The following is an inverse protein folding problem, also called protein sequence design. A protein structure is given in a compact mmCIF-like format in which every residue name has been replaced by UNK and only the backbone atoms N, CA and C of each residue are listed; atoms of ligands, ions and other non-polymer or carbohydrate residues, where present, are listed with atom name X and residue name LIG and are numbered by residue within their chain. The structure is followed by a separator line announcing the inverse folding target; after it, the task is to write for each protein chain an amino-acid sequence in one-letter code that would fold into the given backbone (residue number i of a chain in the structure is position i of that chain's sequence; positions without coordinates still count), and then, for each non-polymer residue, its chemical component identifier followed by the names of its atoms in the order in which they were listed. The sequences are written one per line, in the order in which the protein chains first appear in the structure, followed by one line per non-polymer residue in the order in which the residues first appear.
data_IF_790475369670
#
_entry.id   IF_790475369670
#
_cell.length_a   1.000
_cell.length_b   1.000
_cell.length_c   1.000
_cell.angle_alpha   90.00
_cell.angle_beta   90.00
_cell.angle_gamma   90.00
#
_symmetry.space_group_name_H-M   'P 1'
#
loop_
_entity.id
_entity.type
_entity.pdbx_description
1 polymer ?
2 non-polymer ?
3 non-polymer ?
4 water ?
#
# COMPACT_ATOMS: atom_id res chain seq x y z
N UNK A 1 -26.01 -2.37 2.89
CA UNK A 1 -27.37 -2.60 2.31
C UNK A 1 -27.31 -3.42 1.03
N UNK A 2 -26.21 -3.27 0.28
CA UNK A 2 -25.99 -4.00 -0.96
C UNK A 2 -25.41 -5.40 -0.68
N UNK A 3 -25.70 -6.35 -1.56
CA UNK A 3 -25.37 -7.76 -1.32
C UNK A 3 -24.29 -8.33 -2.25
N UNK A 4 -24.06 -7.66 -3.39
CA UNK A 4 -23.03 -8.09 -4.35
C UNK A 4 -21.63 -7.71 -3.85
N UNK A 5 -20.63 -8.48 -4.28
CA UNK A 5 -19.24 -8.10 -4.06
C UNK A 5 -18.89 -6.97 -5.02
N UNK A 6 -18.36 -5.88 -4.47
CA UNK A 6 -17.94 -4.75 -5.29
C UNK A 6 -16.43 -4.82 -5.48
N UNK A 7 -16.02 -5.20 -6.69
CA UNK A 7 -14.62 -5.34 -7.03
C UNK A 7 -14.17 -4.24 -7.98
N UNK A 8 -12.97 -3.72 -7.75
CA UNK A 8 -12.33 -2.79 -8.68
C UNK A 8 -11.43 -3.60 -9.62
N UNK A 9 -11.46 -3.26 -10.90
CA UNK A 9 -10.51 -3.78 -11.88
C UNK A 9 -9.77 -2.59 -12.50
N UNK A 10 -8.46 -2.52 -12.26
CA UNK A 10 -7.66 -1.36 -12.68
C UNK A 10 -6.20 -1.72 -12.99
N UNK A 11 -5.62 -1.01 -13.96
CA UNK A 11 -4.17 -1.07 -14.21
C UNK A 11 -3.60 0.34 -14.07
N UNK A 12 -2.57 0.48 -13.24
CA UNK A 12 -1.94 1.77 -13.00
C UNK A 12 -0.42 1.68 -12.99
N UNK A 13 0.24 2.82 -13.17
CA UNK A 13 1.69 2.88 -13.15
C UNK A 13 2.23 3.24 -11.75
N UNK A 14 3.54 3.47 -11.67
CA UNK A 14 4.23 3.76 -10.40
C UNK A 14 3.68 4.99 -9.68
N UNK A 15 3.08 5.90 -10.43
CA UNK A 15 2.51 7.14 -9.88
C UNK A 15 0.98 7.18 -9.95
N UNK A 16 0.36 6.00 -10.07
CA UNK A 16 -1.11 5.84 -10.09
C UNK A 16 -1.78 6.35 -11.38
N UNK A 17 -0.98 6.62 -12.41
CA UNK A 17 -1.54 7.04 -13.71
C UNK A 17 -2.34 5.89 -14.33
N UNK A 18 -3.56 6.19 -14.78
CA UNK A 18 -4.37 5.21 -15.50
C UNK A 18 -4.72 5.66 -16.92
N UNK A 19 -4.57 6.96 -17.20
CA UNK A 19 -4.99 7.50 -18.48
C UNK A 19 -4.25 8.74 -18.95
N UNK A 20 -4.19 8.89 -20.28
CA UNK A 20 -3.64 10.10 -20.89
C UNK A 20 -4.44 10.43 -22.14
N UNK A 21 -4.86 11.68 -22.24
CA UNK A 21 -5.66 12.18 -23.38
C UNK A 21 -6.86 11.30 -23.70
N UNK A 22 -7.58 10.91 -22.65
CA UNK A 22 -8.79 10.07 -22.75
C UNK A 22 -8.53 8.67 -23.34
N UNK A 23 -7.33 8.15 -23.12
CA UNK A 23 -6.94 6.83 -23.60
C UNK A 23 -5.97 6.18 -22.61
N UNK A 24 -5.58 4.93 -22.87
CA UNK A 24 -4.57 4.25 -22.07
C UNK A 24 -3.18 4.69 -22.50
N UNK A 25 -2.26 4.90 -21.54
CA UNK A 25 -0.89 5.32 -21.87
C UNK A 25 0.01 4.21 -22.42
N UNK A 26 -0.42 2.96 -22.24
CA UNK A 26 0.38 1.79 -22.63
C UNK A 26 -0.46 0.80 -23.43
N UNK A 27 0.23 -0.13 -24.09
CA UNK A 27 -0.41 -1.25 -24.76
C UNK A 27 0.18 -2.54 -24.22
N UNK A 28 -0.64 -3.31 -23.52
CA UNK A 28 -0.24 -4.61 -22.96
C UNK A 28 -1.30 -5.65 -23.29
N UNK A 29 -1.18 -6.29 -24.46
CA UNK A 29 -2.19 -7.29 -24.86
C UNK A 29 -2.36 -8.41 -23.83
N UNK A 30 -1.27 -8.84 -23.20
CA UNK A 30 -1.34 -9.93 -22.21
C UNK A 30 -2.16 -9.51 -20.97
N UNK A 31 -2.01 -8.25 -20.58
CA UNK A 31 -2.75 -7.68 -19.46
C UNK A 31 -4.24 -7.63 -19.78
N UNK A 32 -4.57 -7.25 -21.03
CA UNK A 32 -5.94 -7.24 -21.49
C UNK A 32 -6.55 -8.65 -21.42
N UNK A 33 -5.75 -9.66 -21.73
CA UNK A 33 -6.23 -11.04 -21.67
C UNK A 33 -6.54 -11.48 -20.24
N UNK A 34 -5.74 -10.99 -19.28
CA UNK A 34 -6.02 -11.22 -17.87
C UNK A 34 -7.34 -10.55 -17.46
N UNK A 35 -7.55 -9.33 -17.93
CA UNK A 35 -8.80 -8.60 -17.66
C UNK A 35 -10.01 -9.38 -18.18
N UNK A 36 -9.93 -9.82 -19.44
CA UNK A 36 -11.03 -10.57 -20.07
C UNK A 36 -11.35 -11.84 -19.30
N UNK A 37 -10.32 -12.60 -18.96
CA UNK A 37 -10.45 -13.84 -18.19
C UNK A 37 -11.10 -13.61 -16.82
N UNK A 38 -10.64 -12.58 -16.13
CA UNK A 38 -11.10 -12.30 -14.77
C UNK A 38 -12.54 -11.78 -14.72
N UNK A 39 -12.93 -10.99 -15.72
CA UNK A 39 -14.23 -10.30 -15.71
C UNK A 39 -15.36 -10.96 -16.51
N UNK A 40 -15.04 -11.92 -17.36
CA UNK A 40 -16.06 -12.52 -18.22
C UNK A 40 -17.17 -13.17 -17.41
N UNK A 41 -18.40 -12.94 -17.83
CA UNK A 41 -19.61 -13.42 -17.14
C UNK A 41 -20.05 -12.55 -15.96
N UNK A 42 -19.44 -11.37 -15.82
CA UNK A 42 -19.75 -10.46 -14.72
C UNK A 42 -20.00 -9.04 -15.23
N UNK A 43 -20.87 -8.28 -14.54
CA UNK A 43 -21.15 -6.91 -14.97
C UNK A 43 -19.91 -6.02 -14.90
N UNK A 44 -19.75 -5.17 -15.92
CA UNK A 44 -18.73 -4.12 -15.94
C UNK A 44 -19.41 -2.78 -15.74
N UNK A 45 -18.97 -2.04 -14.73
CA UNK A 45 -19.51 -0.71 -14.43
C UNK A 45 -18.50 0.31 -14.93
N UNK A 46 -18.91 1.13 -15.89
CA UNK A 46 -17.99 2.05 -16.56
C UNK A 46 -18.48 3.48 -16.52
N UNK A 47 -17.58 4.41 -16.23
CA UNK A 47 -17.89 5.83 -16.38
C UNK A 47 -18.16 6.13 -17.84
N UNK A 48 -18.98 7.14 -18.10
CA UNK A 48 -19.36 7.48 -19.48
C UNK A 48 -18.14 7.70 -20.39
N UNK A 49 -17.12 8.37 -19.88
CA UNK A 49 -15.90 8.63 -20.67
C UNK A 49 -15.13 7.36 -21.01
N UNK A 50 -14.92 6.52 -20.00
CA UNK A 50 -14.32 5.19 -20.21
C UNK A 50 -15.08 4.41 -21.28
N UNK A 51 -16.40 4.32 -21.14
CA UNK A 51 -17.19 3.56 -22.10
C UNK A 51 -16.95 4.04 -23.54
N UNK A 52 -17.02 5.35 -23.74
CA UNK A 52 -16.92 5.92 -25.08
C UNK A 52 -15.53 5.75 -25.69
N UNK A 53 -14.50 5.71 -24.82
CA UNK A 53 -13.13 5.39 -25.25
C UNK A 53 -12.99 3.92 -25.66
N UNK A 54 -13.68 3.03 -24.94
CA UNK A 54 -13.75 1.62 -25.32
C UNK A 54 -14.48 1.50 -26.67
N UNK A 55 -15.64 2.16 -26.76
CA UNK A 55 -16.30 2.38 -28.05
C UNK A 55 -17.35 1.37 -28.48
N UNK A 56 -17.45 0.26 -27.76
CA UNK A 56 -18.39 -0.81 -28.09
C UNK A 56 -18.80 -1.57 -26.83
N UNK A 57 -20.00 -2.21 -26.85
CA UNK A 57 -20.35 -3.10 -25.74
C UNK A 57 -19.44 -4.33 -25.75
N UNK A 58 -18.95 -4.71 -24.58
CA UNK A 58 -18.10 -5.90 -24.45
C UNK A 58 -18.97 -7.14 -24.31
N UNK A 59 -18.74 -8.14 -25.19
CA UNK A 59 -19.63 -9.31 -25.25
C UNK A 59 -19.53 -10.22 -24.02
N UNK A 60 -20.62 -10.94 -23.74
CA UNK A 60 -20.68 -11.89 -22.64
C UNK A 60 -20.73 -11.28 -21.25
N UNK A 61 -21.05 -9.99 -21.18
CA UNK A 61 -21.10 -9.24 -19.92
C UNK A 61 -22.23 -8.20 -19.94
N UNK A 62 -22.79 -7.91 -18.77
CA UNK A 62 -23.67 -6.76 -18.61
C UNK A 62 -22.81 -5.51 -18.62
N UNK A 63 -23.02 -4.65 -19.60
CA UNK A 63 -22.33 -3.36 -19.68
C UNK A 63 -23.19 -2.28 -19.07
N UNK A 64 -22.72 -1.69 -17.98
CA UNK A 64 -23.48 -0.63 -17.31
C UNK A 64 -22.70 0.68 -17.34
N UNK A 65 -23.28 1.67 -18.00
CA UNK A 65 -22.64 2.98 -18.18
C UNK A 65 -23.19 3.97 -17.15
N UNK A 66 -22.27 4.65 -16.46
CA UNK A 66 -22.64 5.63 -15.43
C UNK A 66 -22.51 7.06 -15.98
N UNK A 67 -23.62 7.79 -15.93
CA UNK A 67 -23.69 9.13 -16.49
C UNK A 67 -24.75 9.95 -15.74
N UNK A 68 -24.60 11.27 -15.75
CA UNK A 68 -25.61 12.16 -15.18
C UNK A 68 -26.69 12.51 -16.21
N UNK A 69 -26.41 12.17 -17.47
CA UNK A 69 -27.29 12.43 -18.59
C UNK A 69 -28.48 11.48 -18.58
N UNK A 70 -29.66 12.00 -18.22
CA UNK A 70 -30.88 11.20 -18.07
C UNK A 70 -31.52 10.83 -19.42
N UNK A 71 -30.94 11.33 -20.52
CA UNK A 71 -31.36 10.99 -21.87
C UNK A 71 -30.34 10.17 -22.65
N UNK A 72 -29.34 9.64 -21.94
CA UNK A 72 -28.26 8.86 -22.54
C UNK A 72 -28.69 7.41 -22.80
N UNK A 73 -28.51 6.95 -24.04
CA UNK A 73 -28.83 5.56 -24.44
C UNK A 73 -27.76 4.98 -25.35
N UNK A 74 -27.44 3.70 -25.12
CA UNK A 74 -26.57 2.93 -26.01
C UNK A 74 -27.14 1.53 -26.18
N UNK A 75 -27.35 1.11 -27.43
CA UNK A 75 -27.83 -0.23 -27.73
C UNK A 75 -26.88 -1.31 -27.19
N UNK A 76 -27.46 -2.29 -26.51
CA UNK A 76 -26.69 -3.39 -25.93
C UNK A 76 -26.04 -3.05 -24.60
N UNK A 77 -26.41 -1.90 -24.04
CA UNK A 77 -25.87 -1.43 -22.77
C UNK A 77 -26.97 -0.94 -21.85
N UNK A 78 -26.72 -1.03 -20.54
CA UNK A 78 -27.62 -0.48 -19.55
C UNK A 78 -27.03 0.82 -19.02
N UNK A 79 -27.90 1.77 -18.67
CA UNK A 79 -27.46 3.08 -18.20
C UNK A 79 -27.92 3.33 -16.77
N UNK A 80 -26.99 3.75 -15.93
CA UNK A 80 -27.27 4.11 -14.55
C UNK A 80 -26.80 5.54 -14.29
N UNK A 81 -27.43 6.21 -13.33
CA UNK A 81 -27.17 7.63 -13.11
C UNK A 81 -26.67 7.94 -11.70
N UNK A 82 -26.46 6.88 -10.91
CA UNK A 82 -25.98 7.00 -9.54
C UNK A 82 -25.50 5.63 -9.04
N UNK A 83 -24.77 5.65 -7.91
CA UNK A 83 -24.35 4.44 -7.24
C UNK A 83 -25.55 3.58 -6.88
N UNK A 84 -26.59 4.21 -6.33
CA UNK A 84 -27.78 3.48 -5.90
C UNK A 84 -28.51 2.80 -7.06
N UNK A 85 -28.54 3.44 -8.22
CA UNK A 85 -29.16 2.82 -9.40
C UNK A 85 -28.36 1.60 -9.87
N UNK A 86 -27.03 1.70 -9.80
CA UNK A 86 -26.15 0.55 -10.14
C UNK A 86 -26.46 -0.60 -9.19
N UNK A 87 -26.61 -0.27 -7.91
CA UNK A 87 -26.91 -1.27 -6.87
C UNK A 87 -28.29 -1.92 -7.08
N UNK A 88 -29.26 -1.13 -7.55
CA UNK A 88 -30.57 -1.68 -7.91
C UNK A 88 -30.47 -2.61 -9.11
N UNK A 89 -29.79 -2.15 -10.17
CA UNK A 89 -29.55 -2.97 -11.36
C UNK A 89 -28.83 -4.28 -11.06
N UNK A 90 -27.91 -4.25 -10.10
CA UNK A 90 -27.06 -5.40 -9.80
C UNK A 90 -27.40 -6.12 -8.49
N UNK A 91 -28.62 -5.90 -7.98
CA UNK A 91 -28.99 -6.41 -6.65
C UNK A 91 -28.87 -7.93 -6.47
N UNK A 92 -29.02 -8.67 -7.57
CA UNK A 92 -28.97 -10.13 -7.51
C UNK A 92 -27.67 -10.73 -8.06
N UNK A 93 -26.71 -9.86 -8.39
CA UNK A 93 -25.42 -10.28 -8.91
C UNK A 93 -24.51 -10.74 -7.78
N UNK A 94 -23.60 -11.65 -8.10
CA UNK A 94 -22.63 -12.14 -7.12
C UNK A 94 -21.48 -11.15 -6.97
N UNK A 95 -20.92 -10.72 -8.09
CA UNK A 95 -19.77 -9.81 -8.11
C UNK A 95 -19.88 -8.89 -9.30
N UNK A 96 -19.65 -7.60 -9.07
CA UNK A 96 -19.58 -6.63 -10.16
C UNK A 96 -18.19 -5.99 -10.19
N UNK A 97 -17.77 -5.61 -11.39
CA UNK A 97 -16.45 -5.00 -11.58
C UNK A 97 -16.56 -3.53 -11.95
N UNK A 98 -16.05 -2.69 -11.06
CA UNK A 98 -15.92 -1.26 -11.33
C UNK A 98 -14.70 -1.12 -12.23
N UNK A 99 -14.94 -0.64 -13.44
CA UNK A 99 -13.99 -0.76 -14.55
C UNK A 99 -13.32 0.57 -14.91
N UNK A 100 -13.63 1.63 -14.15
CA UNK A 100 -13.06 2.96 -14.40
C UNK A 100 -13.97 3.88 -15.19
N UNK A 101 -13.55 5.13 -15.44
CA UNK A 101 -12.24 5.64 -15.04
C UNK A 101 -12.22 6.24 -13.65
N UNK A 102 -11.39 7.28 -13.47
CA UNK A 102 -11.10 7.85 -12.15
C UNK A 102 -12.32 8.35 -11.39
N UNK A 103 -13.20 9.07 -12.07
CA UNK A 103 -14.41 9.59 -11.43
C UNK A 103 -15.27 8.45 -10.89
N UNK A 104 -15.40 7.39 -11.69
CA UNK A 104 -16.18 6.21 -11.28
C UNK A 104 -15.50 5.41 -10.17
N UNK A 105 -14.16 5.33 -10.18
CA UNK A 105 -13.44 4.74 -9.05
C UNK A 105 -13.67 5.54 -7.76
N UNK A 106 -13.59 6.88 -7.86
CA UNK A 106 -13.86 7.77 -6.73
C UNK A 106 -15.26 7.50 -6.18
N UNK A 107 -16.21 7.38 -7.09
CA UNK A 107 -17.62 7.22 -6.77
C UNK A 107 -17.91 5.96 -5.96
N UNK A 108 -17.27 4.86 -6.33
CA UNK A 108 -17.52 3.56 -5.69
C UNK A 108 -16.51 3.19 -4.61
N UNK A 109 -15.57 4.10 -4.35
CA UNK A 109 -14.50 3.87 -3.37
C UNK A 109 -15.02 3.48 -1.96
N UNK A 110 -16.09 4.15 -1.47
CA UNK A 110 -16.58 3.75 -0.15
C UNK A 110 -17.15 2.33 -0.07
N UNK A 111 -17.36 1.69 -1.21
CA UNK A 111 -18.06 0.40 -1.26
C UNK A 111 -17.21 -0.80 -1.69
N UNK A 112 -15.99 -0.56 -2.18
CA UNK A 112 -15.14 -1.63 -2.71
C UNK A 112 -14.73 -2.67 -1.66
N UNK A 113 -14.88 -3.94 -2.02
CA UNK A 113 -14.61 -5.08 -1.15
C UNK A 113 -13.34 -5.81 -1.60
N UNK A 114 -13.00 -5.67 -2.88
CA UNK A 114 -11.93 -6.45 -3.48
C UNK A 114 -11.25 -5.65 -4.59
N UNK A 115 -9.92 -5.66 -4.60
CA UNK A 115 -9.17 -4.86 -5.56
C UNK A 115 -8.30 -5.74 -6.47
N UNK A 116 -8.62 -5.73 -7.76
CA UNK A 116 -7.78 -6.39 -8.76
C UNK A 116 -6.97 -5.28 -9.41
N UNK A 117 -5.73 -5.14 -8.99
CA UNK A 117 -4.90 -4.04 -9.46
C UNK A 117 -3.61 -4.53 -10.12
N UNK A 118 -3.42 -4.13 -11.37
CA UNK A 118 -2.18 -4.40 -12.07
C UNK A 118 -1.27 -3.20 -11.88
N UNK A 119 -0.05 -3.45 -11.41
CA UNK A 119 0.90 -2.37 -11.16
C UNK A 119 2.00 -2.43 -12.21
N UNK A 120 2.11 -1.36 -13.00
CA UNK A 120 3.10 -1.29 -14.07
C UNK A 120 4.31 -0.50 -13.60
N UNK A 121 5.48 -1.12 -13.74
CA UNK A 121 6.73 -0.57 -13.21
C UNK A 121 7.39 0.39 -14.19
N UNK A 122 6.68 1.48 -14.48
CA UNK A 122 7.14 2.50 -15.40
C UNK A 122 6.41 3.76 -15.01
N UNK A 123 7.03 4.92 -15.25
CA UNK A 123 6.38 6.19 -14.96
C UNK A 123 5.97 6.87 -16.26
N UNK A 124 4.68 6.75 -16.58
CA UNK A 124 4.11 7.32 -17.80
C UNK A 124 3.71 8.79 -17.62
N UNK A 125 3.70 9.54 -18.72
CA UNK A 125 3.03 10.81 -18.76
C UNK A 125 1.54 10.53 -18.73
N UNK A 126 0.81 11.24 -17.89
CA UNK A 126 -0.63 11.01 -17.77
C UNK A 126 -1.39 12.16 -17.15
N UNK A 127 -2.71 12.10 -17.22
CA UNK A 127 -3.56 13.16 -16.68
C UNK A 127 -4.68 12.63 -15.78
N UNK A 128 -4.84 11.31 -15.76
CA UNK A 128 -5.91 10.66 -15.01
C UNK A 128 -5.30 9.64 -14.04
N UNK A 129 -5.78 9.67 -12.79
CA UNK A 129 -5.13 8.91 -11.71
C UNK A 129 -6.10 8.04 -10.92
N UNK A 130 -5.63 6.86 -10.51
CA UNK A 130 -6.37 6.02 -9.59
C UNK A 130 -6.29 6.63 -8.19
N UNK A 131 -7.45 6.78 -7.50
CA UNK A 131 -7.45 7.41 -6.18
C UNK A 131 -6.58 6.69 -5.15
N UNK A 132 -6.02 7.48 -4.22
CA UNK A 132 -5.27 6.93 -3.09
C UNK A 132 -6.21 6.07 -2.25
N UNK A 133 -5.67 4.98 -1.70
CA UNK A 133 -6.45 4.04 -0.88
C UNK A 133 -5.74 3.68 0.40
N UNK A 134 -6.45 3.79 1.51
CA UNK A 134 -5.96 3.30 2.81
C UNK A 134 -6.17 1.79 2.84
N UNK A 135 -5.07 1.03 2.89
CA UNK A 135 -5.15 -0.43 2.80
C UNK A 135 -5.20 -1.11 4.17
N UNK A 136 -5.42 -0.33 5.23
CA UNK A 136 -5.65 -0.90 6.56
C UNK A 136 -6.85 -1.82 6.50
N UNK A 137 -6.70 -3.01 7.08
CA UNK A 137 -7.73 -4.05 7.06
C UNK A 137 -7.99 -4.65 5.66
N UNK A 138 -6.96 -4.59 4.82
CA UNK A 138 -6.92 -5.30 3.56
C UNK A 138 -5.73 -6.26 3.57
N UNK A 139 -5.84 -7.36 2.84
CA UNK A 139 -4.75 -8.32 2.70
C UNK A 139 -4.56 -8.72 1.24
N UNK A 140 -3.31 -8.79 0.81
CA UNK A 140 -3.00 -9.32 -0.51
C UNK A 140 -3.26 -10.83 -0.51
N UNK A 141 -4.10 -11.27 -1.45
CA UNK A 141 -4.50 -12.68 -1.54
C UNK A 141 -3.95 -13.34 -2.81
N UNK A 142 -3.41 -12.53 -3.72
CA UNK A 142 -2.80 -13.03 -4.94
C UNK A 142 -1.78 -12.03 -5.48
N UNK A 143 -0.66 -12.56 -5.97
CA UNK A 143 0.33 -11.75 -6.68
C UNK A 143 1.08 -12.61 -7.69
N UNK A 144 1.28 -12.08 -8.89
CA UNK A 144 1.96 -12.81 -9.96
C UNK A 144 2.58 -11.83 -10.94
N UNK A 145 3.78 -12.13 -11.40
CA UNK A 145 4.46 -11.33 -12.42
C UNK A 145 3.76 -11.48 -13.76
N UNK A 146 3.50 -10.36 -14.42
CA UNK A 146 2.89 -10.37 -15.75
C UNK A 146 3.90 -10.76 -16.80
N UNK A 147 3.42 -11.14 -17.98
CA UNK A 147 4.29 -11.54 -19.09
C UNK A 147 4.95 -10.32 -19.75
N UNK A 148 6.27 -10.26 -19.68
CA UNK A 148 7.04 -9.24 -20.38
C UNK A 148 7.74 -9.86 -21.59
N UNK A 149 7.41 -9.36 -22.78
CA UNK A 149 8.03 -9.83 -24.03
C UNK A 149 8.00 -8.72 -25.08
N UNK A 150 8.25 -9.08 -26.34
CA UNK A 150 8.25 -8.12 -27.44
C UNK A 150 6.89 -7.49 -27.72
N UNK A 151 5.82 -8.18 -27.31
CA UNK A 151 4.44 -7.68 -27.45
C UNK A 151 3.99 -6.91 -26.20
N UNK A 152 4.66 -7.16 -25.08
CA UNK A 152 4.30 -6.56 -23.78
C UNK A 152 5.56 -5.98 -23.14
N UNK A 153 5.89 -4.73 -23.51
CA UNK A 153 7.25 -4.22 -23.29
C UNK A 153 7.54 -3.56 -21.94
N UNK A 154 6.67 -3.75 -20.96
CA UNK A 154 6.92 -3.23 -19.60
C UNK A 154 6.90 -4.36 -18.58
N UNK A 155 7.50 -4.10 -17.42
CA UNK A 155 7.42 -5.00 -16.27
C UNK A 155 6.20 -4.62 -15.46
N UNK A 156 5.38 -5.61 -15.11
CA UNK A 156 4.14 -5.39 -14.36
C UNK A 156 3.75 -6.62 -13.55
N UNK A 157 2.96 -6.38 -12.50
CA UNK A 157 2.52 -7.44 -11.60
C UNK A 157 1.02 -7.35 -11.38
N UNK A 158 0.36 -8.51 -11.36
CA UNK A 158 -1.04 -8.61 -10.98
C UNK A 158 -1.12 -8.75 -9.47
N UNK A 159 -1.96 -7.93 -8.85
CA UNK A 159 -2.21 -7.99 -7.41
C UNK A 159 -3.71 -8.12 -7.16
N UNK A 160 -4.07 -8.90 -6.16
CA UNK A 160 -5.45 -8.93 -5.68
C UNK A 160 -5.45 -8.75 -4.17
N UNK A 161 -6.22 -7.76 -3.71
CA UNK A 161 -6.40 -7.49 -2.29
C UNK A 161 -7.86 -7.68 -1.90
N UNK A 162 -8.09 -8.25 -0.71
CA UNK A 162 -9.43 -8.40 -0.16
C UNK A 162 -9.59 -7.63 1.14
N UNK A 163 -10.73 -6.93 1.27
CA UNK A 163 -11.04 -6.22 2.51
C UNK A 163 -11.44 -7.25 3.56
N UNK A 164 -10.91 -7.08 4.77
CA UNK A 164 -11.23 -7.98 5.87
C UNK A 164 -12.46 -7.47 6.62
N UNK A 165 -12.46 -6.17 6.91
CA UNK A 165 -13.61 -5.50 7.53
C UNK A 165 -14.68 -5.17 6.48
N UNK B 1 -1.20 7.78 29.36
CA UNK B 1 -0.88 9.21 29.62
C UNK B 1 -0.46 9.94 28.35
N UNK B 2 0.10 9.20 27.40
CA UNK B 2 0.49 9.74 26.09
C UNK B 2 -0.62 9.44 25.09
N UNK B 3 -0.75 10.31 24.10
CA UNK B 3 -1.87 10.19 23.17
C UNK B 3 -1.46 10.12 21.70
N UNK B 4 -0.15 10.08 21.44
CA UNK B 4 0.32 9.75 20.10
C UNK B 4 0.28 8.24 19.91
N UNK B 5 0.08 7.81 18.67
CA UNK B 5 0.20 6.40 18.33
C UNK B 5 1.68 6.06 18.30
N UNK B 6 2.06 5.02 19.04
CA UNK B 6 3.45 4.57 19.07
C UNK B 6 3.60 3.37 18.15
N UNK B 7 4.24 3.60 17.00
CA UNK B 7 4.41 2.57 15.99
C UNK B 7 5.87 2.15 15.87
N UNK B 8 6.08 0.84 15.74
CA UNK B 8 7.40 0.31 15.42
C UNK B 8 7.53 0.18 13.91
N UNK B 9 8.69 0.57 13.39
CA UNK B 9 9.06 0.34 12.00
C UNK B 9 10.34 -0.49 12.01
N UNK B 10 10.26 -1.73 11.51
CA UNK B 10 11.40 -2.66 11.56
C UNK B 10 11.39 -3.66 10.40
N UNK B 11 12.59 -4.06 9.98
CA UNK B 11 12.77 -5.17 9.05
C UNK B 11 13.66 -6.22 9.71
N UNK B 12 13.19 -7.45 9.74
CA UNK B 12 13.93 -8.53 10.40
C UNK B 12 13.88 -9.83 9.59
N UNK B 13 14.84 -10.71 9.85
CA UNK B 13 14.90 -11.99 9.14
C UNK B 13 14.16 -13.11 9.90
N UNK B 14 14.28 -14.34 9.43
CA UNK B 14 13.60 -15.50 10.01
C UNK B 14 13.91 -15.72 11.49
N UNK B 15 15.08 -15.26 11.92
CA UNK B 15 15.51 -15.41 13.32
C UNK B 15 15.53 -14.08 14.10
N UNK B 16 14.78 -13.10 13.59
CA UNK B 16 14.65 -11.78 14.21
C UNK B 16 15.91 -10.90 14.13
N UNK B 17 16.86 -11.29 13.28
CA UNK B 17 18.08 -10.50 13.08
C UNK B 17 17.71 -9.18 12.42
N UNK B 18 18.22 -8.08 12.96
CA UNK B 18 18.06 -6.75 12.36
C UNK B 18 19.38 -6.08 11.99
N UNK B 19 20.49 -6.57 12.54
CA UNK B 19 21.78 -5.93 12.32
C UNK B 19 22.98 -6.86 12.44
N UNK B 20 24.06 -6.51 11.75
CA UNK B 20 25.34 -7.20 11.86
C UNK B 20 26.45 -6.15 11.74
N UNK B 21 27.36 -6.14 12.71
CA UNK B 21 28.52 -5.21 12.74
C UNK B 21 28.10 -3.74 12.61
N UNK B 22 27.06 -3.37 13.36
CA UNK B 22 26.54 -2.00 13.42
C UNK B 22 26.01 -1.48 12.07
N UNK B 23 25.53 -2.41 11.24
CA UNK B 23 24.95 -2.10 9.94
C UNK B 23 23.82 -3.08 9.61
N UNK B 24 23.13 -2.85 8.48
CA UNK B 24 22.10 -3.77 8.00
C UNK B 24 22.76 -4.96 7.29
N UNK B 25 22.24 -6.18 7.51
CA UNK B 25 22.81 -7.37 6.87
C UNK B 25 22.43 -7.55 5.40
N UNK B 26 21.44 -6.78 4.93
CA UNK B 26 20.93 -6.91 3.57
C UNK B 26 20.79 -5.54 2.91
N UNK B 27 20.65 -5.56 1.58
CA UNK B 27 20.33 -4.37 0.82
C UNK B 27 19.05 -4.61 0.02
N UNK B 28 17.99 -3.90 0.39
CA UNK B 28 16.71 -4.00 -0.31
C UNK B 28 16.20 -2.59 -0.60
N UNK B 29 16.62 -2.01 -1.73
CA UNK B 29 16.18 -0.65 -2.07
C UNK B 29 14.65 -0.48 -2.10
N UNK B 30 13.92 -1.50 -2.55
CA UNK B 30 12.46 -1.43 -2.62
C UNK B 30 11.84 -1.35 -1.23
N UNK B 31 12.44 -2.05 -0.28
CA UNK B 31 11.99 -2.05 1.11
C UNK B 31 12.22 -0.67 1.72
N UNK B 32 13.34 -0.05 1.37
CA UNK B 32 13.66 1.31 1.81
C UNK B 32 12.64 2.33 1.28
N UNK B 33 12.19 2.13 0.04
CA UNK B 33 11.14 2.96 -0.57
C UNK B 33 9.84 2.88 0.26
N UNK B 34 9.47 1.66 0.65
CA UNK B 34 8.30 1.43 1.51
C UNK B 34 8.42 2.17 2.84
N UNK B 35 9.61 2.10 3.44
CA UNK B 35 9.91 2.79 4.70
C UNK B 35 9.74 4.31 4.55
N UNK B 36 10.29 4.86 3.47
CA UNK B 36 10.21 6.29 3.19
C UNK B 36 8.77 6.74 3.01
N UNK B 37 8.01 5.99 2.22
CA UNK B 37 6.59 6.26 1.96
C UNK B 37 5.76 6.22 3.25
N UNK B 38 5.97 5.19 4.06
CA UNK B 38 5.18 4.97 5.26
C UNK B 38 5.46 6.02 6.35
N UNK B 39 6.72 6.43 6.47
CA UNK B 39 7.15 7.30 7.58
C UNK B 39 7.21 8.81 7.26
N UNK B 40 7.03 9.17 5.99
CA UNK B 40 7.13 10.57 5.57
C UNK B 40 6.15 11.47 6.33
N UNK B 41 6.67 12.59 6.81
CA UNK B 41 5.89 13.55 7.59
C UNK B 41 5.62 13.16 9.04
N UNK B 42 6.36 12.18 9.55
CA UNK B 42 6.19 11.69 10.91
C UNK B 42 7.53 11.58 11.62
N UNK B 43 7.53 11.81 12.96
CA UNK B 43 8.80 11.72 13.70
C UNK B 43 9.40 10.32 13.65
N UNK B 44 10.73 10.26 13.53
CA UNK B 44 11.48 9.02 13.64
C UNK B 44 12.27 9.05 14.93
N UNK B 45 12.06 8.03 15.76
CA UNK B 45 12.75 7.92 17.04
C UNK B 45 13.86 6.88 16.88
N UNK B 46 15.11 7.31 17.03
CA UNK B 46 16.26 6.46 16.72
C UNK B 46 17.22 6.36 17.90
N UNK B 47 17.66 5.14 18.18
CA UNK B 47 18.76 4.95 19.13
C UNK B 47 20.01 5.62 18.60
N UNK B 48 20.87 6.09 19.50
CA UNK B 48 22.08 6.81 19.11
C UNK B 48 22.92 6.01 18.09
N UNK B 49 23.07 4.72 18.30
CA UNK B 49 23.85 3.87 17.39
C UNK B 49 23.22 3.78 15.99
N UNK B 50 21.91 3.55 15.96
CA UNK B 50 21.16 3.56 14.70
C UNK B 50 21.36 4.89 13.96
N UNK B 51 21.15 5.99 14.66
CA UNK B 51 21.31 7.30 14.02
C UNK B 51 22.69 7.47 13.36
N UNK B 52 23.74 7.17 14.12
CA UNK B 52 25.10 7.37 13.62
C UNK B 52 25.44 6.46 12.43
N UNK B 53 24.81 5.28 12.39
CA UNK B 53 24.94 4.37 11.26
C UNK B 53 24.23 4.92 10.03
N UNK B 54 23.06 5.53 10.23
CA UNK B 54 22.35 6.25 9.16
C UNK B 54 23.22 7.42 8.67
N UNK B 55 23.72 8.22 9.61
CA UNK B 55 24.78 9.19 9.33
C UNK B 55 24.36 10.61 9.00
N UNK B 56 23.06 10.82 8.79
CA UNK B 56 22.54 12.11 8.39
C UNK B 56 21.09 12.28 8.84
N UNK B 57 20.62 13.52 9.06
CA UNK B 57 19.20 13.73 9.31
C UNK B 57 18.37 13.39 8.08
N UNK B 58 17.28 12.65 8.29
CA UNK B 58 16.38 12.29 7.19
C UNK B 58 15.39 13.43 6.94
N UNK B 59 15.34 13.94 5.69
CA UNK B 59 14.55 15.13 5.37
C UNK B 59 13.04 14.89 5.48
N UNK B 60 12.31 15.97 5.76
CA UNK B 60 10.85 15.93 5.82
C UNK B 60 10.27 15.22 7.04
N UNK B 61 11.11 15.04 8.06
CA UNK B 61 10.72 14.34 9.29
C UNK B 61 11.43 14.94 10.50
N UNK B 62 10.78 14.87 11.66
CA UNK B 62 11.45 15.17 12.93
C UNK B 62 12.34 14.00 13.27
N UNK B 63 13.64 14.25 13.34
CA UNK B 63 14.61 13.23 13.73
C UNK B 63 14.92 13.36 15.21
N UNK B 64 14.54 12.35 15.98
CA UNK B 64 14.77 12.37 17.42
C UNK B 64 15.74 11.25 17.83
N UNK B 65 16.88 11.66 18.39
CA UNK B 65 17.93 10.72 18.77
C UNK B 65 17.88 10.47 20.27
N UNK B 66 17.89 9.18 20.64
CA UNK B 66 17.79 8.77 22.03
C UNK B 66 19.18 8.35 22.53
N UNK B 67 19.64 9.03 23.58
CA UNK B 67 20.98 8.83 24.13
C UNK B 67 20.99 9.16 25.63
N UNK B 68 21.91 8.57 26.37
CA UNK B 68 22.08 8.91 27.79
C UNK B 68 23.03 10.09 27.95
N UNK B 69 23.69 10.46 26.86
CA UNK B 69 24.68 11.53 26.83
C UNK B 69 23.98 12.89 26.85
N UNK B 70 24.05 13.56 28.00
CA UNK B 70 23.35 14.83 28.21
C UNK B 70 24.03 16.02 27.51
N UNK B 71 25.18 15.75 26.89
CA UNK B 71 25.90 16.75 26.10
C UNK B 71 25.93 16.45 24.61
N UNK B 72 25.09 15.51 24.17
CA UNK B 72 25.00 15.09 22.77
C UNK B 72 24.17 16.07 21.93
N UNK B 73 24.74 16.55 20.82
CA UNK B 73 24.06 17.46 19.89
C UNK B 73 24.33 17.11 18.44
N UNK B 74 23.29 17.18 17.61
CA UNK B 74 23.42 17.02 16.16
C UNK B 74 22.54 18.08 15.47
N UNK B 75 23.15 18.86 14.57
CA UNK B 75 22.43 19.87 13.81
C UNK B 75 21.32 19.23 12.96
N UNK B 76 20.12 19.81 13.04
CA UNK B 76 18.97 19.31 12.29
C UNK B 76 18.26 18.15 12.96
N UNK B 77 18.66 17.85 14.19
CA UNK B 77 18.08 16.75 14.96
C UNK B 77 17.72 17.19 16.37
N UNK B 78 16.74 16.51 16.95
CA UNK B 78 16.37 16.73 18.35
C UNK B 78 16.90 15.56 19.18
N UNK B 79 17.31 15.85 20.41
CA UNK B 79 17.89 14.83 21.27
C UNK B 79 17.02 14.60 22.50
N UNK B 80 16.74 13.34 22.80
CA UNK B 80 15.98 12.93 23.98
C UNK B 80 16.81 11.94 24.78
N UNK B 81 16.56 11.87 26.08
CA UNK B 81 17.39 11.05 26.96
C UNK B 81 16.59 10.00 27.73
N UNK B 82 15.31 9.90 27.41
CA UNK B 82 14.42 8.93 28.04
C UNK B 82 13.13 8.80 27.25
N UNK B 83 12.36 7.76 27.56
CA UNK B 83 11.03 7.57 26.98
C UNK B 83 10.15 8.78 27.26
N UNK B 84 10.14 9.22 28.51
CA UNK B 84 9.30 10.35 28.90
C UNK B 84 9.62 11.65 28.15
N UNK B 85 10.91 11.89 27.89
CA UNK B 85 11.31 13.08 27.12
C UNK B 85 10.82 12.99 25.68
N UNK B 86 10.89 11.80 25.10
CA UNK B 86 10.36 11.56 23.75
C UNK B 86 8.86 11.87 23.74
N UNK B 87 8.17 11.40 24.77
CA UNK B 87 6.73 11.64 24.92
C UNK B 87 6.40 13.12 25.07
N UNK B 88 7.25 13.86 25.80
CA UNK B 88 7.09 15.31 25.91
C UNK B 88 7.31 15.99 24.56
N UNK B 89 8.41 15.66 23.88
CA UNK B 89 8.70 16.20 22.55
C UNK B 89 7.59 15.92 21.54
N UNK B 90 6.96 14.75 21.66
CA UNK B 90 5.96 14.30 20.68
C UNK B 90 4.52 14.36 21.18
N UNK B 91 4.26 15.13 22.24
CA UNK B 91 2.95 15.13 22.91
C UNK B 91 1.76 15.46 21.99
N UNK B 92 2.01 16.28 20.97
CA UNK B 92 0.95 16.72 20.06
C UNK B 92 0.96 16.02 18.70
N UNK B 93 1.85 15.03 18.56
CA UNK B 93 1.98 14.28 17.32
C UNK B 93 0.89 13.23 17.19
N UNK B 94 0.54 12.90 15.95
CA UNK B 94 -0.49 11.88 15.67
C UNK B 94 0.10 10.49 15.81
N UNK B 95 1.26 10.29 15.19
CA UNK B 95 1.91 8.99 15.17
C UNK B 95 3.41 9.20 15.10
N UNK B 96 4.14 8.43 15.92
CA UNK B 96 5.60 8.45 15.88
C UNK B 96 6.11 7.06 15.54
N UNK B 97 7.25 7.01 14.86
CA UNK B 97 7.83 5.74 14.44
C UNK B 97 9.11 5.44 15.20
N UNK B 98 9.06 4.37 15.99
CA UNK B 98 10.26 3.87 16.67
C UNK B 98 11.05 3.10 15.61
N UNK B 99 12.24 3.60 15.32
CA UNK B 99 12.96 3.25 14.11
C UNK B 99 14.17 2.35 14.39
N UNK B 100 14.36 1.97 15.65
CA UNK B 100 15.48 1.10 16.04
C UNK B 100 16.67 1.84 16.62
N UNK B 101 17.70 1.13 17.05
CA UNK B 101 17.80 -0.32 16.92
C UNK B 101 17.24 -1.08 18.11
N UNK B 102 17.87 -2.21 18.44
CA UNK B 102 17.32 -3.16 19.42
C UNK B 102 17.08 -2.57 20.80
N UNK B 103 18.04 -1.80 21.29
CA UNK B 103 17.91 -1.19 22.62
C UNK B 103 16.73 -0.23 22.67
N UNK B 104 16.55 0.53 21.61
CA UNK B 104 15.41 1.46 21.52
C UNK B 104 14.07 0.74 21.33
N UNK B 105 14.04 -0.37 20.58
CA UNK B 105 12.84 -1.22 20.51
C UNK B 105 12.48 -1.77 21.90
N UNK B 106 13.48 -2.30 22.62
CA UNK B 106 13.28 -2.79 23.99
C UNK B 106 12.68 -1.69 24.86
N UNK B 107 13.23 -0.49 24.73
CA UNK B 107 12.85 0.66 25.53
C UNK B 107 11.38 1.05 25.37
N UNK B 108 10.89 0.99 24.13
CA UNK B 108 9.52 1.43 23.83
C UNK B 108 8.52 0.29 23.75
N UNK B 109 8.99 -0.93 23.97
CA UNK B 109 8.14 -2.12 23.86
C UNK B 109 6.85 -2.08 24.71
N UNK B 110 6.93 -1.57 25.95
CA UNK B 110 5.68 -1.50 26.74
C UNK B 110 4.62 -0.54 26.20
N UNK B 111 4.99 0.30 25.25
CA UNK B 111 4.12 1.37 24.77
C UNK B 111 3.62 1.23 23.34
N UNK B 112 4.17 0.26 22.61
CA UNK B 112 3.86 0.11 21.19
C UNK B 112 2.38 -0.25 20.92
N UNK B 113 1.76 0.49 19.99
CA UNK B 113 0.36 0.31 19.61
C UNK B 113 0.20 -0.36 18.25
N UNK B 114 1.22 -0.22 17.40
CA UNK B 114 1.13 -0.66 16.01
C UNK B 114 2.51 -1.12 15.53
N UNK B 115 2.54 -2.25 14.83
CA UNK B 115 3.78 -2.82 14.32
C UNK B 115 3.79 -2.82 12.81
N UNK B 116 4.79 -2.17 12.23
CA UNK B 116 5.06 -2.28 10.79
C UNK B 116 6.33 -3.13 10.68
N UNK B 117 6.13 -4.41 10.40
CA UNK B 117 7.24 -5.36 10.33
C UNK B 117 7.40 -5.91 8.92
N UNK B 118 8.62 -5.80 8.40
CA UNK B 118 8.99 -6.50 7.18
C UNK B 118 9.70 -7.78 7.59
N UNK B 119 9.18 -8.91 7.11
CA UNK B 119 9.77 -10.21 7.41
C UNK B 119 10.53 -10.72 6.21
N UNK B 120 11.85 -10.87 6.35
CA UNK B 120 12.69 -11.36 5.28
C UNK B 120 12.91 -12.87 5.42
N UNK B 121 12.64 -13.59 4.34
CA UNK B 121 12.67 -15.06 4.34
C UNK B 121 14.06 -15.59 4.00
N UNK B 122 15.00 -15.26 4.88
CA UNK B 122 16.39 -15.67 4.78
C UNK B 122 16.94 -15.65 6.20
N UNK B 123 17.95 -16.49 6.46
CA UNK B 123 18.60 -16.50 7.77
C UNK B 123 20.00 -15.89 7.65
N UNK B 124 20.13 -14.64 8.05
CA UNK B 124 21.39 -13.90 7.97
C UNK B 124 22.26 -14.15 9.20
N UNK B 125 23.58 -14.03 9.02
CA UNK B 125 24.48 -13.87 10.14
C UNK B 125 24.22 -12.51 10.75
N UNK B 126 24.10 -12.43 12.08
CA UNK B 126 23.80 -11.17 12.73
C UNK B 126 24.12 -11.17 14.21
N UNK B 127 24.11 -9.99 14.81
CA UNK B 127 24.44 -9.83 16.23
C UNK B 127 23.39 -9.02 16.99
N UNK B 128 22.47 -8.41 16.26
CA UNK B 128 21.44 -7.55 16.84
C UNK B 128 20.05 -8.04 16.45
N UNK B 129 19.16 -8.12 17.44
CA UNK B 129 17.88 -8.80 17.28
C UNK B 129 16.68 -7.95 17.68
N UNK B 130 15.59 -8.09 16.94
CA UNK B 130 14.31 -7.50 17.34
C UNK B 130 13.74 -8.31 18.50
N UNK B 131 13.28 -7.63 19.57
CA UNK B 131 12.79 -8.36 20.75
C UNK B 131 11.59 -9.26 20.47
N UNK B 132 11.50 -10.34 21.23
CA UNK B 132 10.34 -11.24 21.17
C UNK B 132 9.10 -10.48 21.58
N UNK B 133 8.00 -10.82 20.94
CA UNK B 133 6.70 -10.23 21.27
C UNK B 133 5.64 -11.31 21.28
N UNK B 134 4.86 -11.35 22.36
CA UNK B 134 3.68 -12.19 22.40
C UNK B 134 2.63 -11.56 21.51
N UNK B 135 2.28 -12.25 20.43
CA UNK B 135 1.39 -11.69 19.40
C UNK B 135 -0.08 -12.12 19.55
N UNK B 136 -0.45 -12.55 20.75
CA UNK B 136 -1.82 -12.99 21.05
C UNK B 136 -2.83 -11.83 20.98
N UNK B 137 -2.48 -10.71 21.60
CA UNK B 137 -3.33 -9.51 21.59
C UNK B 137 -3.20 -8.65 20.33
N UNK B 138 -2.51 -9.18 19.33
CA UNK B 138 -2.22 -8.45 18.09
C UNK B 138 -2.99 -9.00 16.89
N UNK B 139 -3.45 -8.11 16.03
CA UNK B 139 -4.22 -8.47 14.84
C UNK B 139 -3.50 -7.96 13.60
N UNK B 140 -3.34 -8.84 12.61
CA UNK B 140 -2.77 -8.44 11.32
C UNK B 140 -3.81 -7.64 10.54
N UNK B 141 -3.46 -6.40 10.19
CA UNK B 141 -4.38 -5.53 9.45
C UNK B 141 -3.93 -5.28 8.00
N UNK B 142 -2.72 -5.72 7.68
CA UNK B 142 -2.18 -5.61 6.32
C UNK B 142 -1.08 -6.63 6.10
N UNK B 143 -1.05 -7.20 4.91
CA UNK B 143 0.04 -8.07 4.46
C UNK B 143 0.16 -8.01 2.94
N UNK B 144 1.40 -7.91 2.45
CA UNK B 144 1.69 -7.83 1.02
C UNK B 144 3.10 -8.33 0.76
N UNK B 145 3.27 -9.05 -0.35
CA UNK B 145 4.59 -9.52 -0.77
C UNK B 145 5.44 -8.36 -1.27
N UNK B 146 6.69 -8.30 -0.81
CA UNK B 146 7.64 -7.31 -1.30
C UNK B 146 8.16 -7.66 -2.68
N UNK B 147 8.75 -6.69 -3.35
CA UNK B 147 9.27 -6.89 -4.70
C UNK B 147 10.60 -7.61 -4.66
N UNK B 148 10.64 -8.79 -5.27
CA UNK B 148 11.88 -9.55 -5.42
C UNK B 148 12.33 -9.48 -6.88
N UNK B 149 13.52 -8.94 -7.10
CA UNK B 149 14.13 -8.85 -8.43
C UNK B 149 15.66 -8.80 -8.32
N UNK B 150 16.35 -8.41 -9.40
CA UNK B 150 17.82 -8.37 -9.42
C UNK B 150 18.37 -7.32 -8.45
N UNK B 151 17.56 -6.32 -8.15
CA UNK B 151 17.96 -5.25 -7.23
C UNK B 151 17.57 -5.59 -5.79
N UNK B 152 16.64 -6.53 -5.63
CA UNK B 152 16.09 -6.90 -4.32
C UNK B 152 16.07 -8.42 -4.21
N UNK B 153 17.22 -9.01 -3.83
CA UNK B 153 17.45 -10.44 -4.07
C UNK B 153 16.96 -11.43 -3.01
N UNK B 154 16.08 -10.99 -2.11
CA UNK B 154 15.47 -11.88 -1.13
C UNK B 154 13.95 -11.85 -1.25
N UNK B 155 13.31 -12.89 -0.74
CA UNK B 155 11.85 -12.92 -0.58
C UNK B 155 11.50 -12.30 0.77
N UNK B 156 10.51 -11.41 0.77
CA UNK B 156 10.10 -10.70 1.99
C UNK B 156 8.66 -10.22 1.89
N UNK B 157 8.05 -10.00 3.04
CA UNK B 157 6.64 -9.59 3.12
C UNK B 157 6.48 -8.43 4.08
N UNK B 158 5.64 -7.48 3.70
CA UNK B 158 5.27 -6.38 4.60
C UNK B 158 4.08 -6.80 5.44
N UNK B 159 4.21 -6.67 6.76
CA UNK B 159 3.11 -6.96 7.69
C UNK B 159 2.82 -5.74 8.54
N UNK B 160 1.54 -5.52 8.82
CA UNK B 160 1.15 -4.50 9.79
C UNK B 160 0.21 -5.13 10.80
N UNK B 161 0.54 -4.95 12.09
CA UNK B 161 -0.30 -5.45 13.19
C UNK B 161 -0.77 -4.29 14.06
N UNK B 162 -2.02 -4.35 14.53
CA UNK B 162 -2.55 -3.36 15.46
C UNK B 162 -2.92 -4.01 16.79
N UNK B 163 -2.52 -3.40 17.91
CA UNK B 163 -2.81 -3.94 19.24
C UNK B 163 -4.29 -3.73 19.58
N UNK B 164 -4.93 -4.78 20.06
CA UNK B 164 -6.37 -4.74 20.31
C UNK B 164 -6.75 -3.98 21.60
N UNK B 165 -6.06 -4.28 22.69
CA UNK B 165 -6.20 -3.51 23.93
C UNK B 165 -5.01 -2.56 24.13
X LIG C 1 -14.88 8.30 -16.28
X LIG C 1 -14.83 8.12 -14.81
X LIG C 1 -14.70 7.06 -17.04
X LIG C 1 -16.24 9.02 -16.70
X LIG C 1 -16.58 10.29 -16.18
X LIG C 1 -18.06 10.45 -16.43
X LIG C 1 -18.79 9.62 -15.55
X LIG C 1 -18.58 11.86 -16.18
X LIG C 1 -18.32 12.72 -17.27
X LIG C 1 -20.05 11.55 -16.00
X LIG C 1 -20.69 11.30 -17.23
X LIG C 1 -20.02 10.23 -15.23
X LIG C 1 -20.11 10.52 -13.79
X LIG C 1 -19.10 10.96 -12.97
X LIG C 1 -19.59 11.11 -11.72
X LIG C 1 -20.90 10.77 -11.74
X LIG C 1 -21.86 10.74 -10.74
X LIG C 1 -21.55 11.09 -9.50
X LIG C 1 -23.15 10.33 -11.05
X LIG C 1 -23.47 9.96 -12.34
X LIG C 1 -22.50 10.00 -13.33
X LIG C 1 -21.23 10.39 -13.02
X LIG C 1 -13.80 9.42 -16.74
X LIG C 1 -12.33 9.81 -16.27
X LIG C 1 -11.92 10.94 -17.13
X LIG C 1 -12.26 9.94 -14.80
X LIG C 1 -11.48 8.50 -16.68
X LIG C 1 -11.27 8.20 -18.05
X LIG C 1 -9.79 7.91 -18.28
X LIG C 1 -9.36 6.80 -17.51
X LIG C 1 -9.50 7.56 -19.73
X LIG C 1 -8.25 8.13 -20.06
X LIG C 1 -9.40 6.05 -19.73
X LIG C 1 -8.55 5.58 -20.76
X LIG C 1 -8.82 5.79 -18.35
X LIG C 1 -9.11 4.46 -17.79
X LIG C 1 -8.04 3.69 -17.43
X LIG C 1 -8.24 2.42 -16.88
X LIG C 1 -7.05 1.64 -16.42
X LIG C 1 -7.26 0.54 -15.58
X LIG C 1 -5.81 1.98 -16.80
X LIG C 1 -9.54 1.96 -16.68
X LIG C 1 -10.61 2.76 -17.04
X LIG C 1 -10.39 4.02 -17.60
X LIG C 1 -21.51 12.42 -18.04
X LIG C 1 -22.56 13.00 -17.11
X LIG C 1 -20.53 13.50 -18.46
X LIG C 1 -22.12 11.80 -19.26
X LIG D 1 -8.23 -2.80 -15.67
X LIG D 1 -7.07 -3.38 -16.01
X LIG D 1 -6.52 -3.16 -17.22
X LIG D 1 -7.11 -2.36 -18.12
X LIG D 1 -8.32 -1.76 -17.79
X LIG D 1 -8.88 -2.00 -16.53
X LIG D 1 -6.83 -3.27 -20.45
X LIG D 1 -9.19 2.42 -24.41
X LIG D 1 -6.45 -4.18 -15.15
X LIG D 1 -10.04 -1.44 -16.17
X LIG D 1 -9.48 -0.20 -19.57
X LIG D 1 -8.95 -0.91 -18.74
X LIG D 1 -12.13 -6.14 -23.21
X LIG D 1 -11.88 -5.50 -22.00
X LIG D 1 -11.93 -5.45 -24.40
X LIG D 1 -11.43 -4.19 -21.98
X LIG D 1 -11.48 -4.13 -24.38
X LIG D 1 -10.46 -1.50 -24.35
X LIG D 1 -10.02 -0.17 -24.36
X LIG D 1 -10.65 -1.42 -21.96
X LIG D 1 -6.39 -2.18 -19.47
X LIG D 1 -10.09 0.65 -20.60
X LIG D 1 -9.48 1.84 -23.13
X LIG D 1 -11.22 -3.47 -23.16
X LIG D 1 -10.78 -2.14 -23.15
X LIG D 1 -10.22 -0.08 -21.94
X LIG D 1 -9.91 0.54 -23.15
X LIG E 1 20.45 1.40 19.23
X LIG E 1 19.25 0.89 19.92
X LIG E 1 20.18 1.95 17.88
X LIG E 1 21.19 2.52 20.12
X LIG E 1 21.68 2.17 21.40
X LIG E 1 21.96 3.49 22.09
X LIG E 1 20.73 4.10 22.47
X LIG E 1 22.76 3.35 23.38
X LIG E 1 24.14 3.23 23.13
X LIG E 1 22.37 4.62 24.09
X LIG E 1 23.05 5.73 23.54
X LIG E 1 20.90 4.81 23.68
X LIG E 1 20.04 4.25 24.76
X LIG E 1 19.74 2.93 24.99
X LIG E 1 18.94 2.86 26.08
X LIG E 1 18.72 4.11 26.54
X LIG E 1 17.98 4.61 27.61
X LIG E 1 17.32 3.80 28.42
X LIG E 1 17.95 5.97 27.83
X LIG E 1 18.64 6.83 27.00
X LIG E 1 19.37 6.33 25.94
X LIG E 1 19.41 4.99 25.72
X LIG E 1 21.61 0.28 19.16
X LIG E 1 21.60 -1.29 18.87
X LIG E 1 23.02 -1.70 18.88
X LIG E 1 20.64 -1.96 19.76
X LIG E 1 21.05 -1.37 17.36
X LIG E 1 21.80 -0.92 16.26
X LIG E 1 21.83 -2.03 15.19
X LIG E 1 20.50 -2.27 14.74
X LIG E 1 22.64 -1.67 13.96
X LIG E 1 23.21 -2.88 13.50
X LIG E 1 21.60 -1.17 12.98
X LIG E 1 22.00 -1.35 11.64
X LIG E 1 20.42 -2.08 13.33
X LIG E 1 19.10 -1.56 12.95
X LIG E 1 18.32 -2.35 12.15
X LIG E 1 17.04 -1.94 11.76
X LIG E 1 16.18 -2.85 10.95
X LIG E 1 14.79 -2.60 10.87
X LIG E 1 16.71 -3.90 10.30
X LIG E 1 16.56 -0.71 12.21
X LIG E 1 17.36 0.09 13.03
X LIG E 1 18.63 -0.35 13.41
X LIG E 1 24.40 6.36 24.17
X LIG E 1 25.44 5.27 24.14
X LIG E 1 24.84 7.51 23.31
X LIG E 1 24.13 6.81 25.59
X LIG F 1 12.48 -0.53 9.26
X LIG F 1 12.36 -1.16 8.07
X LIG F 1 13.39 -1.19 7.22
X LIG F 1 14.56 -0.60 7.52
X LIG F 1 14.71 0.05 8.75
X LIG F 1 13.62 0.08 9.63
X LIG F 1 15.49 0.42 5.43
X LIG F 1 22.43 2.13 8.00
X LIG F 1 11.23 -1.76 7.73
X LIG F 1 13.71 0.69 10.81
X LIG F 1 17.05 1.18 9.23
X LIG F 1 15.97 0.66 9.02
X LIG F 1 15.45 6.78 4.66
X LIG F 1 15.03 5.86 5.62
X LIG F 1 16.79 6.86 4.32
X LIG F 1 15.97 5.02 6.24
X LIG F 1 17.72 6.02 4.93
X LIG F 1 19.57 4.20 6.03
X LIG F 1 20.50 3.37 6.65
X LIG F 1 17.92 3.46 7.62
X LIG F 1 15.67 -0.69 6.47
X LIG F 1 18.37 1.79 9.46
X LIG F 1 21.08 1.78 8.34
X LIG F 1 17.32 5.08 5.89
X LIG F 1 18.26 4.25 6.51
X LIG F 1 18.84 2.62 8.25
X LIG F 1 20.15 2.58 7.75
#
# INVERSE_FOLDING_TARGET
HHHMRVSFMVAMDENRVIGKDNNLPWRLPSELQYVKKTTMGHPLIMGRKNYEAIGRPLPGRRNIIVTRNEGYHVEGCEVAHSVEEVFELCKNEEEIFIFGGAQIYDLFLPYVDKLYITKIHHAFEGDTFFPEMDMTNWKEVFVEKGLTDEKNPYTYYYHVYEKQQ
HHHMRVSFMVAMDENRVIGKDNNLPWRLPSELQYVKKTTMGHPLIMGRKNYEAIGRPLPGRRNIIVTRNEGYHVEGCEVAHSVEEVFELCKNEEEIFIFGGAQIYDLFLPYVDKLYITKIHHAFEGDTFFPEMDMTNWKEVFVEKGLTDEKNPYTYYYHVYEKQQ
NAP PA O1A O2A O5B C5B C4B O4B C3B O3B C2B O2B C1B N9A C8A N7A C5A C6A N6A N1A C2A N3A C4A O3 PN O1N O2N O5D C5D C4D O4D C3D O3D C2D O2D C1D N1N C2N C3N C7N O7N N7N C4N C5N C6N P2B O1X O2X O3X
5DR N1 C2 N3 C4 C5 C6 CAA CAB NAC NAD CAE CAF CAG CAH CAI CAJ CAK CAL CAM CAN CAO CAP OAS CAV CAW CAX CAZ
NAP PA O1A O2A O5B C5B C4B O4B C3B O3B C2B O2B C1B N9A C8A N7A C5A C6A N6A N1A C2A N3A C4A O3 PN O1N O2N O5D C5D C4D O4D C3D O3D C2D O2D C1D N1N C2N C3N C7N O7N N7N C4N C5N C6N P2B O1X O2X O3X
5DR N1 C2 N3 C4 C5 C6 CAA CAB NAC NAD CAE CAF CAG CAH CAI CAJ CAK CAL CAM CAN CAO CAP OAS CAV CAW CAX CAZ
#
